data_IF_260502088501
#
_entry.id   IF_260502088501
#
_cell.length_a   1.000
_cell.length_b   1.000
_cell.length_c   1.000
_cell.angle_alpha   90.00
_cell.angle_beta   90.00
_cell.angle_gamma   90.00
#
_symmetry.space_group_name_H-M   'P 1'
#
loop_
_entity.id
_entity.type
_entity.pdbx_description
1 polymer ?
#
# COMPACT_ATOMS: atom_id res chain seq x y z
N UNK A 1 -4.74 24.67 -49.80
CA UNK A 1 -3.58 24.79 -49.17
C UNK A 1 -4.38 24.71 -47.43
N UNK A 2 -5.07 25.52 -47.10
CA UNK A 2 -5.28 25.60 -45.40
C UNK A 2 -6.03 23.80 -44.92
N UNK A 3 -6.63 23.93 -45.62
CA UNK A 3 -7.61 22.40 -45.08
C UNK A 3 -6.59 21.56 -44.57
N UNK A 4 -5.28 21.04 -45.73
CA UNK A 4 -4.22 20.29 -44.91
C UNK A 4 -3.23 20.70 -43.86
N UNK A 5 -3.33 21.56 -43.15
CA UNK A 5 -3.21 21.86 -42.23
C UNK A 5 -3.96 21.99 -41.00
N UNK A 6 -5.03 22.31 -41.35
CA UNK A 6 -6.29 22.11 -40.40
C UNK A 6 -6.44 20.54 -39.88
N UNK A 7 -5.93 19.44 -40.50
CA UNK A 7 -6.26 17.95 -40.51
C UNK A 7 -5.12 17.61 -39.94
N UNK A 8 -4.22 18.13 -40.02
CA UNK A 8 -2.67 18.03 -39.45
C UNK A 8 -3.08 18.44 -37.83
N UNK A 9 -3.35 19.15 -37.58
CA UNK A 9 -3.66 20.34 -36.52
C UNK A 9 -4.61 19.33 -35.45
N UNK A 10 -5.57 19.02 -36.16
CA UNK A 10 -6.32 18.50 -35.42
C UNK A 10 -6.34 16.84 -34.80
N UNK A 11 -5.52 16.33 -35.91
CA UNK A 11 -5.21 14.95 -35.55
C UNK A 11 -4.00 15.30 -34.33
N UNK A 12 -3.14 16.46 -34.69
CA UNK A 12 -1.96 16.74 -33.68
C UNK A 12 -2.72 16.80 -31.80
N UNK A 13 -3.62 17.71 -31.86
CA UNK A 13 -4.71 17.57 -30.54
C UNK A 13 -5.33 16.32 -30.35
N UNK A 14 -5.60 15.63 -31.36
CA UNK A 14 -6.29 14.18 -30.73
C UNK A 14 -5.37 13.13 -30.18
N UNK A 15 -4.33 13.00 -30.69
CA UNK A 15 -2.87 12.45 -29.97
C UNK A 15 -2.60 12.96 -28.71
N UNK A 16 -2.88 13.97 -28.28
CA UNK A 16 -2.47 14.60 -27.39
C UNK A 16 -3.69 14.51 -26.20
N UNK A 17 -4.76 14.49 -26.53
CA UNK A 17 -5.91 14.70 -25.34
C UNK A 17 -6.09 12.63 -25.17
N UNK A 18 -5.44 12.02 -26.22
CA UNK A 18 -5.45 10.69 -25.74
C UNK A 18 -4.23 10.48 -24.64
N UNK A 19 -2.97 10.85 -24.57
CA UNK A 19 -2.18 10.94 -23.84
C UNK A 19 -2.27 11.13 -22.45
N UNK A 20 -3.31 12.54 -22.33
CA UNK A 20 -3.93 13.19 -21.16
C UNK A 20 -4.90 12.29 -20.45
N UNK A 21 -5.54 11.39 -20.88
CA UNK A 21 -6.61 10.84 -20.77
C UNK A 21 -5.79 9.17 -20.24
N UNK A 22 -4.85 8.90 -20.65
CA UNK A 22 -3.97 7.74 -20.04
C UNK A 22 -3.43 7.86 -19.12
N UNK A 23 -2.55 9.18 -18.61
CA UNK A 23 -2.02 9.36 -17.55
C UNK A 23 -2.93 9.76 -16.12
N UNK A 24 -4.25 9.78 -16.55
CA UNK A 24 -5.31 10.36 -15.44
C UNK A 24 -5.80 8.68 -14.91
N UNK A 25 -6.00 8.00 -15.73
CA UNK A 25 -5.68 6.48 -15.27
C UNK A 25 -5.06 6.19 -13.46
N UNK A 26 -3.68 6.59 -14.35
CA UNK A 26 -2.57 6.05 -13.32
C UNK A 26 -2.45 6.74 -11.80
N UNK A 27 -2.63 8.28 -11.96
CA UNK A 27 -3.41 8.63 -10.92
C UNK A 27 -4.59 8.21 -10.12
N UNK A 28 -5.60 8.18 -10.67
CA UNK A 28 -6.75 7.42 -9.41
C UNK A 28 -6.11 5.82 -8.97
N UNK A 29 -5.36 4.90 -9.35
CA UNK A 29 -4.84 3.82 -9.46
C UNK A 29 -4.02 3.70 -7.80
N UNK A 30 -3.57 5.18 -7.70
CA UNK A 30 -2.64 5.73 -6.56
C UNK A 30 -2.83 5.92 -5.16
N UNK A 31 -4.38 5.96 -5.39
CA UNK A 31 -5.07 6.25 -4.18
C UNK A 31 -5.54 4.66 -3.74
N UNK A 32 -5.19 3.76 -3.14
CA UNK A 32 -5.63 3.05 -2.71
C UNK A 32 -5.08 2.91 -1.57
N UNK A 33 -5.93 2.73 -0.63
CA UNK A 33 -5.71 2.82 1.09
C UNK A 33 -6.02 1.27 1.52
N UNK A 34 -5.45 0.46 2.27
CA UNK A 34 -5.75 -0.66 3.06
C UNK A 34 -5.39 -0.26 4.21
N UNK A 35 -6.28 -0.88 5.45
CA UNK A 35 -6.17 -0.59 6.91
C UNK A 35 -6.17 -2.33 7.70
N UNK A 36 -5.78 -2.61 8.25
CA UNK A 36 -5.68 -4.19 8.83
C UNK A 36 -5.83 -3.81 10.00
N UNK A 37 -6.69 -4.37 10.53
CA UNK A 37 -7.15 -4.27 12.06
C UNK A 37 -7.39 -5.48 12.95
N UNK A 38 -6.31 -5.63 14.06
CA UNK A 38 -6.49 -6.64 14.71
C UNK A 38 -6.95 -7.18 15.89
N UNK A 39 -7.26 -8.15 16.57
CA UNK A 39 -7.86 -8.16 17.64
C UNK A 39 -6.57 -7.97 18.85
N UNK A 40 -7.17 -8.22 20.28
CA UNK A 40 -6.86 -7.70 21.65
C UNK A 40 -5.60 -9.16 21.02
N UNK A 41 -4.23 -8.83 21.55
CA UNK A 41 -3.02 -9.60 21.05
C UNK A 41 -1.62 -8.98 22.02
N UNK A 42 -0.99 -9.92 22.48
CA UNK A 42 0.17 -9.79 23.73
C UNK A 42 1.22 -8.27 23.55
N UNK A 43 1.07 -8.41 21.56
CA UNK A 43 1.96 -6.99 21.29
C UNK A 43 1.17 -5.86 21.52
N UNK A 44 -0.14 -5.93 21.82
CA UNK A 44 -0.57 -4.88 21.71
C UNK A 44 -1.06 -4.07 20.08
N UNK A 45 -0.96 -4.66 19.07
CA UNK A 45 -1.02 -4.17 17.97
C UNK A 45 -2.70 -3.97 17.50
N UNK A 46 -2.77 -2.73 17.22
CA UNK A 46 -4.77 -2.55 16.56
C UNK A 46 -4.62 -2.52 15.48
N UNK A 47 -3.49 -1.44 14.96
CA UNK A 47 -4.11 -1.05 13.32
C UNK A 47 -2.73 -0.83 12.79
N UNK A 48 -2.79 -1.35 11.43
CA UNK A 48 -1.95 -0.89 10.13
C UNK A 48 -2.70 -0.35 9.11
N UNK A 49 -2.16 0.84 8.86
CA UNK A 49 -2.19 1.02 7.73
C UNK A 49 -1.73 1.67 6.83
N UNK A 50 -1.80 0.85 5.40
CA UNK A 50 -1.15 1.18 4.11
C UNK A 50 -1.10 2.19 3.22
N UNK A 51 -0.81 3.11 2.66
CA UNK A 51 -1.36 3.90 1.16
C UNK A 51 -0.23 3.48 0.36
N UNK A 52 0.80 3.11 0.09
CA UNK A 52 1.74 2.47 -1.17
C UNK A 52 2.56 0.86 -0.20
N UNK A 53 2.00 0.03 -0.69
CA UNK A 53 2.66 -0.70 -0.46
C UNK A 53 3.91 -1.80 -0.84
N UNK A 54 5.23 -0.73 -1.66
CA UNK A 54 5.68 -0.85 -2.49
C UNK A 54 7.24 -0.73 -1.10
N UNK A 55 7.90 -1.99 -1.66
CA UNK A 55 8.66 -1.80 -0.82
C UNK A 55 9.42 -0.65 -0.67
N UNK A 56 10.45 -0.57 0.89
CA UNK A 56 10.87 1.15 0.91
C UNK A 56 9.93 2.45 1.25
N UNK A 57 8.60 2.07 0.74
CA UNK A 57 7.62 3.08 2.15
C UNK A 57 7.43 2.98 3.24
N UNK A 58 7.22 3.30 3.61
CA UNK A 58 5.96 3.37 5.32
C UNK A 58 4.87 2.75 5.54
N UNK A 59 4.39 2.31 6.68
CA UNK A 59 3.20 2.24 7.06
C UNK A 59 3.15 2.47 8.28
N UNK A 60 1.94 2.99 8.86
CA UNK A 60 1.51 3.57 9.73
C UNK A 60 0.87 2.41 10.81
N UNK A 61 1.83 2.21 11.73
CA UNK A 61 1.26 0.88 12.76
C UNK A 61 1.37 0.96 14.28
N UNK A 62 -0.35 0.76 14.77
CA UNK A 62 -0.22 1.65 15.81
C UNK A 62 -0.33 0.55 16.93
N UNK A 63 0.71 0.40 17.87
CA UNK A 63 0.56 -0.36 19.05
C UNK A 63 -0.07 0.71 20.33
N UNK A 64 -1.04 -0.15 20.73
CA UNK A 64 -1.74 0.53 21.82
C UNK A 64 -2.55 2.62 21.24
N UNK A 65 -1.87 3.28 22.34
CA UNK A 65 -2.16 4.87 21.78
C UNK A 65 -1.13 5.10 21.17
N UNK A 66 0.01 4.72 20.48
CA UNK A 66 1.26 4.90 20.31
C UNK A 66 1.47 4.54 18.31
N UNK A 67 1.37 5.51 17.85
CA UNK A 67 1.77 5.24 15.88
C UNK A 67 3.27 5.32 15.87
N UNK A 68 3.61 4.10 14.98
CA UNK A 68 5.28 4.26 14.87
C UNK A 68 5.21 3.55 13.19
N UNK A 69 5.85 4.61 11.89
CA UNK A 69 6.33 4.61 11.07
C UNK A 69 6.83 3.88 10.63
N UNK A 70 6.49 2.03 10.38
CA UNK A 70 7.39 1.10 9.99
C UNK A 70 7.44 0.83 8.46
N UNK A 71 8.87 0.73 8.20
CA UNK A 71 9.26 0.70 6.55
C UNK A 71 8.79 -1.19 6.19
N UNK A 72 8.13 -0.80 4.84
CA UNK A 72 8.22 -2.55 4.10
C UNK A 72 9.04 -2.48 3.72
N UNK A 73 9.59 -3.66 4.22
CA UNK A 73 10.99 -4.61 3.53
C UNK A 73 10.81 -5.46 2.32
N UNK A 74 9.98 -5.68 2.04
CA UNK A 74 9.78 -6.60 0.96
C UNK A 74 8.13 -6.90 0.57
N UNK A 75 7.64 -6.87 -0.48
CA UNK A 75 6.19 -7.31 -0.98
C UNK A 75 6.14 -8.26 -1.96
N UNK A 76 6.33 -9.60 -2.00
CA UNK A 76 5.74 -9.99 -2.55
C UNK A 76 4.63 -11.19 -3.33
N UNK A 77 4.71 -12.26 -4.11
CA UNK A 77 2.96 -12.38 -4.51
C UNK A 77 2.38 -12.61 -3.35
N UNK A 78 2.70 -13.63 -1.76
CA UNK A 78 2.17 -14.03 -1.03
C UNK A 78 2.17 -13.11 0.10
N UNK A 79 3.22 -12.39 0.32
CA UNK A 79 3.42 -11.84 1.66
C UNK A 79 3.73 -9.96 1.29
N UNK A 80 3.89 -9.60 2.57
CA UNK A 80 4.08 -8.11 2.95
C UNK A 80 4.83 -8.16 3.95
N UNK A 81 6.18 -7.30 3.88
CA UNK A 81 7.12 -7.66 5.29
C UNK A 81 7.63 -6.62 5.64
N UNK A 82 7.04 -6.10 7.02
CA UNK A 82 7.11 -4.46 7.23
C UNK A 82 8.38 -4.99 8.55
N UNK A 83 9.44 -3.98 9.17
CA UNK A 83 10.57 -3.94 9.93
C UNK A 83 11.22 -2.89 10.36
N UNK A 84 11.57 -3.10 11.49
CA UNK A 84 11.86 -1.78 12.11
C UNK A 84 12.99 -2.57 13.24
N UNK A 85 14.53 -1.89 12.93
CA UNK A 85 15.80 -2.77 13.48
C UNK A 85 15.67 -2.45 14.94
N UNK A 86 15.43 -1.17 15.14
CA UNK A 86 15.20 -0.30 16.64
C UNK A 86 14.22 -1.14 17.86
N UNK A 87 13.56 -1.39 17.04
CA UNK A 87 12.14 -2.34 17.62
C UNK A 87 12.06 -3.75 17.92
N UNK A 88 13.82 -4.41 17.56
CA UNK A 88 13.39 -5.46 16.84
C UNK A 88 12.04 -6.18 16.27
N UNK A 89 11.19 -5.46 15.16
CA UNK A 89 10.35 -5.85 15.55
C UNK A 89 10.34 -6.29 13.89
N UNK A 90 9.72 -7.61 13.21
CA UNK A 90 9.38 -7.42 11.94
C UNK A 90 7.68 -8.09 11.66
N UNK A 91 6.80 -7.55 11.01
CA UNK A 91 5.21 -7.75 10.57
C UNK A 91 4.83 -8.62 9.34
N UNK A 92 5.06 -9.47 9.15
CA UNK A 92 4.33 -10.44 7.78
C UNK A 92 2.89 -10.13 7.67
N UNK A 93 2.72 -9.75 6.84
CA UNK A 93 0.88 -9.63 6.11
C UNK A 93 0.76 -10.80 5.00
N UNK A 94 -0.38 -11.34 5.63
CA UNK A 94 -1.09 -12.25 4.00
C UNK A 94 -1.67 -12.04 3.51
N UNK A 95 -1.33 -11.79 1.82
CA UNK A 95 -2.08 -11.27 1.31
C UNK A 95 -3.61 -11.94 0.64
N UNK A 96 -3.71 -13.40 1.06
CA UNK A 96 -4.71 -13.79 0.60
C UNK A 96 -5.57 -14.47 1.81
N UNK A 97 -5.41 -14.08 3.09
CA UNK A 97 -6.09 -14.46 3.84
C UNK A 97 -6.10 -12.90 5.15
N UNK A 98 -6.57 -13.48 6.38
CA UNK A 98 -6.43 -12.80 7.68
C UNK A 98 -5.76 -12.88 8.50
N UNK A 99 -4.21 -13.50 8.09
CA UNK A 99 -3.18 -13.88 8.80
C UNK A 99 -1.81 -12.84 8.73
N UNK A 100 -1.75 -12.53 10.27
CA UNK A 100 -0.62 -11.76 10.32
C UNK A 100 0.41 -12.13 11.22
N UNK A 101 1.71 -12.31 10.70
CA UNK A 101 2.55 -13.12 11.43
C UNK A 101 3.47 -11.57 12.37
N UNK A 102 3.43 -11.44 13.33
CA UNK A 102 4.66 -10.79 14.35
C UNK A 102 5.54 -11.50 14.78
N UNK A 103 7.08 -11.06 14.89
CA UNK A 103 8.06 -11.32 15.21
C UNK A 103 8.61 -10.31 16.19
N UNK A 104 8.84 -10.40 17.52
CA UNK A 104 9.05 -9.64 18.15
C UNK A 104 10.36 -10.07 19.22
N UNK A 105 11.44 -10.21 19.27
CA UNK A 105 12.58 -10.33 19.98
C UNK A 105 12.83 -11.79 19.45
N UNK A 106 12.46 -13.01 20.00
CA UNK A 106 12.72 -14.10 19.83
C UNK A 106 11.43 -14.86 19.99
N UNK A 107 10.06 -13.96 20.25
CA UNK A 107 8.80 -14.66 20.11
C UNK A 107 7.94 -14.19 18.55
N UNK A 108 7.52 -15.73 18.46
CA UNK A 108 6.72 -15.37 16.86
C UNK A 108 4.91 -15.75 17.27
N UNK A 109 4.52 -14.99 17.10
CA UNK A 109 2.74 -15.33 17.01
C UNK A 109 2.20 -15.09 15.54
N UNK A 110 1.02 -15.76 15.49
CA UNK A 110 -0.23 -15.68 14.08
C UNK A 110 -1.12 -14.67 14.78
N UNK A 111 -1.21 -13.49 14.36
CA UNK A 111 -2.50 -12.95 14.71
C UNK A 111 -3.33 -12.67 14.06
N UNK A 112 -4.84 -12.98 13.99
CA UNK A 112 -6.12 -12.77 13.01
C UNK A 112 -6.19 -11.48 13.19
N UNK A 113 -6.37 -10.87 12.01
CA UNK A 113 -6.75 -9.23 11.66
C UNK A 113 -7.93 -9.13 10.41
N UNK A 114 -8.25 -8.31 10.89
CA UNK A 114 -9.76 -8.44 9.82
C UNK A 114 -9.03 -6.65 8.29
N UNK A 115 -9.05 -7.19 6.66
CA UNK A 115 -8.47 -6.12 5.89
C UNK A 115 -9.58 -5.14 5.75
N UNK A 116 -9.36 -3.99 5.25
CA UNK A 116 -10.46 -3.52 4.72
C UNK A 116 -9.53 -2.54 3.69
N UNK A 117 -10.07 -2.68 2.57
CA UNK A 117 -9.19 -1.90 0.80
C UNK A 117 -10.19 -0.66 0.77
N UNK A 118 -9.86 0.54 0.60
CA UNK A 118 -10.63 1.26 0.53
C UNK A 118 -9.75 2.02 -1.25
N UNK A 119 -10.79 2.51 -2.25
CA UNK A 119 -10.80 2.09 -3.57
C UNK A 119 -11.47 3.72 -3.70
N UNK A 120 -10.62 4.56 -4.19
CA UNK A 120 -10.95 5.84 -4.70
C UNK A 120 -11.09 6.23 -6.00
#
# INVERSE_FOLDING_TARGET
>A
MHKKIINYIVGFFLVILTIFLSSCKDVFLRFKYQTIECQENSFNLKKISIKNDKAGYFADVQFGDYYHKIKILKNDAEWIFLGNEKLDLEVGIHKHSEKVEVRQKNIIKNLKCKKNIFRM
#
